data_IF_962202944293
#
_entry.id   IF_962202944293
#
_cell.length_a   1.000
_cell.length_b   1.000
_cell.length_c   1.000
_cell.angle_alpha   90.00
_cell.angle_beta   90.00
_cell.angle_gamma   90.00
#
_symmetry.space_group_name_H-M   'P 1'
#
loop_
_entity.id
_entity.type
_entity.pdbx_description
1 polymer ?
#
# COMPACT_ATOMS: atom_id res chain seq x y z
N UNK A 1 5.02 -5.80 -11.54
CA UNK A 1 5.23 -6.62 -10.83
C UNK A 1 5.82 -7.94 -11.66
N UNK A 2 4.95 -8.37 -12.26
CA UNK A 2 5.53 -9.41 -13.40
C UNK A 2 6.97 -9.85 -13.68
N UNK A 3 7.51 -8.56 -14.32
CA UNK A 3 8.95 -8.52 -15.00
C UNK A 3 10.26 -8.96 -13.44
N UNK A 4 10.23 -7.82 -12.45
CA UNK A 4 10.78 -8.40 -11.53
C UNK A 4 10.99 -9.66 -10.93
N UNK A 5 9.21 -10.54 -10.93
CA UNK A 5 9.40 -11.28 -10.13
C UNK A 5 10.11 -13.07 -10.88
N UNK A 6 9.76 -12.73 -12.62
CA UNK A 6 10.69 -13.60 -13.37
C UNK A 6 12.62 -13.36 -12.78
N UNK A 7 12.79 -12.43 -13.04
CA UNK A 7 13.84 -11.96 -12.93
C UNK A 7 14.50 -11.95 -11.34
N UNK A 8 14.05 -12.33 -10.61
CA UNK A 8 14.21 -12.57 -8.82
C UNK A 8 14.73 -14.13 -8.91
N UNK A 9 13.60 -15.07 -9.92
CA UNK A 9 14.31 -16.08 -9.86
C UNK A 9 15.22 -17.15 -10.83
N UNK A 10 16.30 -15.81 -11.96
CA UNK A 10 17.20 -16.28 -12.47
C UNK A 10 18.65 -15.51 -11.53
N UNK A 11 18.13 -14.22 -11.29
CA UNK A 11 19.37 -13.09 -10.77
C UNK A 11 19.83 -13.99 -9.59
N UNK A 12 18.99 -14.37 -8.26
CA UNK A 12 19.07 -14.51 -7.07
C UNK A 12 20.13 -15.51 -6.88
N UNK A 13 19.95 -16.82 -7.58
CA UNK A 13 20.56 -17.76 -7.27
C UNK A 13 21.70 -17.71 -8.46
N UNK A 14 21.75 -16.69 -9.47
CA UNK A 14 23.23 -16.83 -10.12
C UNK A 14 23.89 -15.80 -9.50
N UNK A 15 23.33 -14.87 -8.56
CA UNK A 15 24.23 -13.78 -7.77
C UNK A 15 24.74 -14.10 -6.62
N UNK A 16 24.12 -15.12 -5.83
CA UNK A 16 24.26 -15.88 -4.41
C UNK A 16 25.53 -16.99 -4.92
N UNK A 17 25.47 -17.57 -6.15
CA UNK A 17 26.35 -18.53 -6.49
C UNK A 17 27.90 -17.86 -6.75
N UNK A 18 27.25 -16.94 -7.18
CA UNK A 18 28.74 -16.51 -7.70
C UNK A 18 29.88 -15.42 -6.17
N UNK A 19 28.94 -15.08 -5.48
CA UNK A 19 29.18 -14.72 -4.45
C UNK A 19 29.94 -15.63 -3.53
N UNK A 20 29.03 -16.75 -3.23
CA UNK A 20 29.83 -18.20 -2.83
C UNK A 20 31.14 -18.40 -2.96
N UNK A 21 31.22 -18.61 -4.64
CA UNK A 21 32.49 -18.59 -5.28
C UNK A 21 33.54 -17.67 -5.13
N UNK A 22 33.25 -16.70 -5.09
CA UNK A 22 34.68 -15.04 -4.67
C UNK A 22 34.87 -15.93 -3.38
N UNK A 23 33.50 -15.80 -2.14
CA UNK A 23 33.83 -15.60 -0.88
C UNK A 23 35.07 -17.12 -0.44
N UNK A 24 34.77 -18.32 -1.01
CA UNK A 24 35.41 -19.67 -0.67
C UNK A 24 37.20 -19.46 -1.77
N UNK A 25 36.87 -19.06 -2.91
CA UNK A 25 38.11 -18.44 -3.40
C UNK A 25 39.29 -17.82 -3.03
N UNK A 26 38.36 -16.34 -2.09
CA UNK A 26 39.58 -15.88 -0.83
C UNK A 26 39.89 -16.53 0.31
N UNK A 27 38.85 -17.75 0.71
CA UNK A 27 39.29 -18.07 1.77
C UNK A 27 40.11 -19.08 1.67
N UNK A 28 40.30 -20.30 0.67
CA UNK A 28 40.79 -21.89 0.10
C UNK A 28 41.53 -21.13 -1.03
N UNK A 29 41.47 -20.59 -1.75
CA UNK A 29 42.27 -20.40 -3.45
C UNK A 29 41.05 -21.27 -4.20
N UNK A 30 42.08 -21.41 -5.14
CA UNK A 30 41.05 -22.64 -6.39
C UNK A 30 41.44 -24.26 -6.01
N UNK A 31 39.97 -24.76 -5.75
CA UNK A 31 40.02 -25.92 -5.25
C UNK A 31 38.61 -26.92 -5.57
N UNK A 32 38.38 -27.92 -5.26
CA UNK A 32 37.11 -28.52 -5.48
C UNK A 32 36.14 -27.97 -3.89
N UNK A 33 36.21 -27.55 -3.08
CA UNK A 33 35.63 -26.81 -2.26
C UNK A 33 34.63 -25.79 -3.27
N UNK A 34 35.16 -25.20 -4.11
CA UNK A 34 34.90 -23.89 -4.64
C UNK A 34 33.57 -24.64 -5.40
N UNK A 35 33.90 -25.53 -6.22
CA UNK A 35 32.84 -26.03 -6.86
C UNK A 35 32.37 -26.78 -6.25
N UNK A 36 32.03 -27.33 -5.23
CA UNK A 36 30.90 -28.21 -4.20
C UNK A 36 29.92 -26.97 -3.51
N UNK A 37 30.62 -25.81 -3.12
CA UNK A 37 30.15 -24.95 -2.85
C UNK A 37 28.77 -23.79 -3.23
N UNK A 38 29.69 -24.10 -4.71
CA UNK A 38 29.04 -23.04 -6.00
C UNK A 38 27.70 -23.80 -6.71
N UNK A 39 28.14 -25.18 -6.54
CA UNK A 39 26.68 -25.81 -7.31
C UNK A 39 25.63 -26.40 -5.94
N UNK A 40 26.37 -26.37 -4.67
CA UNK A 40 25.46 -26.52 -3.51
C UNK A 40 24.49 -25.19 -3.24
N UNK A 41 25.21 -23.94 -3.22
CA UNK A 41 24.41 -22.63 -3.21
C UNK A 41 23.20 -22.83 -4.66
N UNK A 42 23.96 -23.14 -5.80
CA UNK A 42 22.76 -22.88 -6.84
C UNK A 42 21.29 -23.61 -6.60
N UNK A 43 21.71 -24.95 -6.22
CA UNK A 43 21.17 -26.27 -6.30
C UNK A 43 20.18 -25.54 -4.80
N UNK A 44 20.52 -25.24 -4.05
CA UNK A 44 19.47 -24.34 -2.74
C UNK A 44 18.72 -23.58 -2.88
N UNK A 45 19.70 -22.13 -4.13
CA UNK A 45 19.04 -20.97 -3.80
C UNK A 45 17.98 -20.95 -5.24
N UNK A 46 17.77 -22.01 -6.52
CA UNK A 46 17.17 -22.37 -7.12
C UNK A 46 15.82 -23.14 -6.60
N UNK A 47 15.94 -24.17 -5.69
CA UNK A 47 14.76 -24.74 -5.02
C UNK A 47 14.18 -23.19 -3.61
N UNK A 48 14.80 -22.46 -3.51
CA UNK A 48 13.91 -21.43 -2.46
C UNK A 48 13.13 -20.68 -3.80
N UNK A 49 13.77 -20.11 -4.64
CA UNK A 49 13.11 -19.10 -6.03
C UNK A 49 11.97 -19.95 -6.43
N UNK A 50 12.24 -20.79 -6.72
CA UNK A 50 10.90 -22.15 -7.44
C UNK A 50 10.06 -22.23 -6.21
N UNK A 51 9.85 -22.24 -4.50
CA UNK A 51 9.29 -21.65 -3.79
C UNK A 51 8.61 -20.66 -3.45
N UNK A 52 8.88 -19.72 -4.13
CA UNK A 52 8.55 -18.54 -4.18
C UNK A 52 7.64 -18.03 -5.34
N UNK A 53 8.14 -18.94 -6.18
CA UNK A 53 7.33 -18.44 -7.55
C UNK A 53 6.16 -19.33 -7.74
N UNK A 54 6.11 -20.75 -6.66
CA UNK A 54 5.13 -21.69 -6.86
C UNK A 54 3.73 -20.73 -5.87
N UNK A 55 4.32 -20.07 -4.99
CA UNK A 55 3.43 -19.51 -3.84
C UNK A 55 3.91 -18.10 -3.83
N UNK A 56 3.79 -17.66 -5.12
CA UNK A 56 3.72 -16.13 -5.64
C UNK A 56 3.48 -14.95 -4.85
N UNK A 57 2.06 -15.07 -5.31
CA UNK A 57 0.63 -14.33 -4.53
C UNK A 57 0.47 -14.29 -3.45
N UNK A 58 0.70 -15.29 -2.64
CA UNK A 58 0.99 -14.91 -0.78
C UNK A 58 1.98 -14.65 -0.59
N UNK A 59 3.22 -14.56 -0.75
CA UNK A 59 4.69 -14.72 -0.30
C UNK A 59 5.47 -13.32 -0.37
N UNK A 60 4.79 -12.93 -2.05
CA UNK A 60 5.69 -11.76 -2.19
C UNK A 60 4.62 -10.66 -2.45
N UNK A 61 4.19 -9.47 -1.60
CA UNK A 61 3.08 -8.41 -1.41
C UNK A 61 3.95 -7.10 -1.60
N UNK A 62 5.33 -6.93 -2.15
CA UNK A 62 5.74 -5.97 -2.85
C UNK A 62 7.36 -6.13 -3.02
N UNK A 63 7.49 -4.95 -3.53
CA UNK A 63 8.62 -4.87 -4.59
C UNK A 63 10.04 -5.08 -3.68
N UNK A 64 9.56 -4.14 -2.23
CA UNK A 64 10.51 -4.00 -0.86
C UNK A 64 10.64 -5.65 -0.96
N UNK A 65 9.78 -6.24 -0.45
CA UNK A 65 10.36 -7.96 -0.14
C UNK A 65 10.82 -8.45 -0.83
N UNK A 66 10.74 -8.42 -1.92
CA UNK A 66 12.23 -8.98 -3.06
C UNK A 66 13.70 -8.22 -2.49
N UNK A 67 13.70 -7.20 -2.36
CA UNK A 67 14.88 -6.09 -2.36
C UNK A 67 15.50 -7.34 -0.02
N UNK A 68 14.13 -7.21 0.72
CA UNK A 68 14.39 -7.64 1.69
C UNK A 68 15.12 -8.97 1.68
N UNK A 69 14.65 -10.08 0.46
CA UNK A 69 14.32 -11.35 0.95
C UNK A 69 15.83 -11.26 0.41
N UNK A 70 16.35 -10.22 -0.92
CA UNK A 70 17.97 -10.86 -1.82
C UNK A 70 19.18 -10.62 -0.65
N UNK A 71 18.48 -9.25 0.27
CA UNK A 71 19.63 -8.50 1.25
C UNK A 71 19.83 -9.35 2.46
N UNK A 72 18.73 -9.67 2.75
CA UNK A 72 19.16 -10.94 3.73
C UNK A 72 19.79 -12.19 3.63
N UNK A 73 19.31 -12.83 2.59
CA UNK A 73 19.93 -14.29 2.13
C UNK A 73 21.54 -14.52 1.37
N UNK A 74 21.96 -12.54 1.18
CA UNK A 74 23.02 -12.97 0.55
C UNK A 74 24.06 -12.26 1.86
N UNK A 75 23.36 -11.54 2.82
CA UNK A 75 24.41 -10.78 3.92
C UNK A 75 24.61 -12.22 4.94
N UNK A 76 23.23 -13.12 5.10
CA UNK A 76 23.71 -14.09 5.54
C UNK A 76 24.76 -14.95 5.06
N UNK A 77 24.60 -15.49 3.97
CA UNK A 77 25.84 -16.03 3.26
C UNK A 77 27.48 -15.18 3.00
N UNK A 78 27.35 -14.64 3.54
CA UNK A 78 28.75 -13.71 3.69
C UNK A 78 28.77 -13.91 5.46
N UNK A 79 28.38 -13.68 5.99
CA UNK A 79 28.00 -13.61 7.51
C UNK A 79 28.74 -15.03 7.62
N UNK A 80 28.37 -15.88 7.47
CA UNK A 80 28.73 -17.47 7.25
C UNK A 80 29.94 -17.70 7.37
N UNK A 81 30.55 -17.24 6.61
CA UNK A 81 32.56 -17.25 6.42
C UNK A 81 33.20 -16.20 6.70
N UNK A 82 32.47 -14.94 7.41
CA UNK A 82 33.33 -14.12 7.63
C UNK A 82 33.56 -14.36 9.54
N UNK A 83 32.97 -15.10 9.96
CA UNK A 83 33.32 -15.75 11.42
C UNK A 83 34.79 -16.51 11.21
N UNK A 84 35.05 -17.03 12.41
CA UNK A 84 36.16 -18.28 12.73
C UNK A 84 35.37 -19.06 13.34
N UNK A 85 34.32 -19.02 13.92
CA UNK A 85 33.58 -20.29 14.97
C UNK A 85 31.99 -19.83 14.40
N UNK A 86 31.61 -20.53 13.00
CA UNK A 86 30.28 -20.25 12.68
C UNK A 86 29.52 -21.33 13.27
N UNK A 87 29.74 -22.17 13.97
CA UNK A 87 28.51 -23.11 15.25
C UNK A 87 28.20 -22.13 16.13
N UNK A 88 29.22 -21.26 16.77
CA UNK A 88 29.02 -20.24 18.14
C UNK A 88 29.10 -18.90 17.44
N UNK A 89 29.19 -18.59 16.45
CA UNK A 89 29.14 -17.28 15.76
C UNK A 89 28.12 -17.37 14.81
N UNK A 90 26.80 -17.38 15.00
CA UNK A 90 25.30 -17.56 14.41
C UNK A 90 24.81 -16.51 13.56
N UNK A 91 25.60 -15.08 13.41
CA UNK A 91 25.14 -13.81 12.90
C UNK A 91 24.57 -13.67 11.67
N UNK A 92 25.49 -14.93 10.93
CA UNK A 92 24.23 -15.33 9.85
C UNK A 92 23.14 -16.06 9.75
N UNK A 93 22.64 -16.19 10.86
CA UNK A 93 21.02 -16.99 11.11
C UNK A 93 19.90 -15.62 10.94
N UNK A 94 20.58 -14.32 11.32
CA UNK A 94 19.62 -13.12 11.07
C UNK A 94 18.59 -12.51 9.66
N UNK A 95 19.76 -13.02 8.57
CA UNK A 95 18.80 -12.88 7.76
C UNK A 95 17.72 -14.08 7.14
N UNK A 96 17.72 -14.80 7.37
CA UNK A 96 16.58 -16.27 7.63
C UNK A 96 15.09 -15.56 8.92
N UNK A 97 15.91 -15.60 10.09
CA UNK A 97 14.98 -14.67 10.90
C UNK A 97 14.23 -13.63 10.29
N UNK A 98 14.79 -12.99 9.77
CA UNK A 98 13.95 -11.19 9.40
C UNK A 98 13.25 -11.75 8.42
N UNK A 99 13.56 -12.66 7.51
CA UNK A 99 12.76 -13.14 6.29
C UNK A 99 11.61 -13.76 6.72
N UNK A 100 11.80 -14.74 7.99
CA UNK A 100 10.67 -15.14 8.78
C UNK A 100 9.78 -14.07 9.16
N UNK A 101 9.89 -13.13 9.98
CA UNK A 101 9.57 -11.98 10.79
C UNK A 101 8.53 -11.05 9.83
N UNK A 102 9.48 -10.90 8.37
CA UNK A 102 8.81 -9.93 7.61
C UNK A 102 8.10 -10.04 6.19
N UNK A 103 8.73 -11.17 5.57
CA UNK A 103 8.33 -11.58 4.45
C UNK A 103 7.18 -13.15 4.70
N UNK A 104 7.66 -14.17 4.93
CA UNK A 104 6.91 -15.42 4.73
C UNK A 104 7.87 -16.23 5.83
N UNK A 105 7.05 -16.81 6.78
CA UNK A 105 7.89 -17.70 8.24
C UNK A 105 8.64 -18.89 7.58
N UNK A 106 7.97 -19.58 6.08
CA UNK A 106 8.14 -21.20 6.01
C UNK A 106 9.27 -20.98 4.55
N UNK A 107 9.32 -20.05 3.78
CA UNK A 107 10.45 -19.19 3.50
C UNK A 107 11.91 -19.20 4.04
N UNK A 108 11.49 -17.94 5.03
CA UNK A 108 12.94 -18.09 6.13
C UNK A 108 13.22 -19.36 6.51
N UNK A 109 11.96 -20.33 7.01
CA UNK A 109 13.39 -21.53 7.55
C UNK A 109 13.94 -22.30 6.66
N UNK A 110 13.22 -22.19 5.37
CA UNK A 110 14.07 -22.79 3.94
C UNK A 110 15.17 -21.98 3.95
N UNK A 111 15.19 -21.06 3.78
CA UNK A 111 16.88 -20.57 3.69
C UNK A 111 17.54 -20.52 4.52
N UNK A 112 17.30 -20.82 5.86
CA UNK A 112 17.92 -21.27 7.15
C UNK A 112 18.72 -22.57 6.97
N UNK A 113 17.91 -23.44 6.39
CA UNK A 113 17.94 -24.90 6.12
C UNK A 113 19.04 -24.99 4.89
N UNK A 114 19.19 -24.06 4.27
CA UNK A 114 20.09 -23.89 2.87
C UNK A 114 21.48 -23.79 3.79
N UNK A 115 21.05 -22.69 4.35
CA UNK A 115 22.47 -21.77 5.13
C UNK A 115 23.27 -23.30 5.93
N UNK A 116 22.68 -23.90 6.79
CA UNK A 116 22.84 -25.21 7.32
C UNK A 116 23.20 -25.97 6.89
N UNK A 117 22.89 -26.44 5.42
CA UNK A 117 23.53 -27.24 4.36
C UNK A 117 25.00 -26.63 4.09
N UNK A 118 24.87 -25.77 3.87
CA UNK A 118 26.19 -24.81 2.58
C UNK A 118 27.14 -24.99 4.52
N UNK A 119 26.93 -24.31 5.35
CA UNK A 119 27.76 -24.63 6.19
C UNK A 119 28.26 -26.02 6.89
N UNK A 120 27.93 -26.81 6.93
CA UNK A 120 27.60 -28.44 6.98
C UNK A 120 28.74 -28.91 5.76
N UNK A 121 28.71 -28.50 5.00
CA UNK A 121 29.57 -28.72 3.57
C UNK A 121 31.06 -27.98 3.58
N UNK A 122 30.50 -26.77 4.00
CA UNK A 122 32.35 -25.65 3.87
C UNK A 122 32.55 -25.65 5.39
N UNK A 123 32.42 -26.59 6.39
CA UNK A 123 33.25 -26.53 7.48
C UNK A 123 33.29 -27.76 8.03
N UNK A 124 32.71 -28.67 7.42
CA UNK A 124 32.79 -30.17 7.88
C UNK A 124 32.39 -30.38 9.07
N UNK A 125 30.77 -30.50 9.42
CA UNK A 125 30.58 -29.83 10.28
C UNK A 125 29.74 -31.52 10.83
N UNK A 126 30.40 -31.61 11.77
CA UNK A 126 29.98 -32.68 13.13
C UNK A 126 28.17 -32.47 13.02
N UNK A 127 28.13 -34.18 12.98
CA UNK A 127 26.48 -34.40 12.58
C UNK A 127 25.34 -33.67 14.13
N UNK A 128 25.99 -33.53 15.14
CA UNK A 128 25.61 -32.89 16.59
C UNK A 128 25.52 -31.73 16.25
N UNK A 129 26.48 -30.68 15.64
CA UNK A 129 26.50 -29.71 15.66
C UNK A 129 25.27 -29.36 14.08
N UNK A 130 24.96 -29.90 13.14
CA UNK A 130 24.10 -29.78 12.24
C UNK A 130 22.36 -30.26 13.10
N UNK A 131 22.74 -31.04 13.69
CA UNK A 131 21.48 -31.47 14.04
C UNK A 131 21.02 -29.87 15.43
N UNK A 132 22.10 -29.79 16.33
CA UNK A 132 21.87 -28.55 16.99
C UNK A 132 20.96 -27.36 16.50
N UNK A 133 22.25 -26.95 15.18
CA UNK A 133 21.69 -25.62 14.34
C UNK A 133 20.41 -25.44 13.46
N UNK A 134 19.80 -27.11 13.03
CA UNK A 134 18.69 -27.38 12.48
C UNK A 134 17.45 -26.91 13.27
N UNK A 135 17.60 -27.64 14.37
CA UNK A 135 16.81 -27.32 15.25
C UNK A 135 16.39 -26.10 15.99
N UNK A 136 17.24 -25.34 16.26
CA UNK A 136 17.24 -23.79 16.89
C UNK A 136 17.25 -23.08 15.35
N UNK A 137 17.20 -23.18 14.33
CA UNK A 137 17.06 -22.67 13.14
C UNK A 137 14.98 -22.54 13.02
N UNK A 138 14.92 -23.79 13.06
CA UNK A 138 13.47 -24.22 13.54
C UNK A 138 12.81 -23.82 14.18
N UNK A 139 13.52 -23.55 15.39
CA UNK A 139 12.36 -22.68 16.96
C UNK A 139 12.22 -21.21 16.36
N UNK A 140 13.72 -20.55 15.89
CA UNK A 140 13.74 -19.03 15.82
C UNK A 140 12.84 -19.24 15.01
N UNK A 141 12.29 -19.76 13.43
CA UNK A 141 11.80 -19.29 12.44
C UNK A 141 9.88 -19.61 13.23
N UNK A 142 9.94 -20.55 14.00
CA UNK A 142 8.73 -21.40 14.34
C UNK A 142 8.26 -20.14 15.10
N UNK A 143 8.82 -19.75 15.95
CA UNK A 143 8.93 -18.13 16.89
C UNK A 143 8.68 -16.49 16.37
N UNK A 144 8.97 -16.56 15.30
CA UNK A 144 9.54 -15.47 14.67
C UNK A 144 8.33 -14.47 14.07
N UNK A 145 7.14 -14.53 14.74
CA UNK A 145 6.39 -13.23 15.11
C UNK A 145 6.18 -13.02 16.86
N UNK A 146 6.00 -14.50 17.12
CA UNK A 146 6.91 -13.90 18.69
C UNK A 146 7.77 -12.82 19.00
N UNK A 147 8.80 -13.16 18.26
CA UNK A 147 10.25 -12.68 18.44
C UNK A 147 10.14 -11.20 17.40
N UNK A 148 8.90 -10.75 16.75
CA UNK A 148 8.83 -9.43 16.29
C UNK A 148 7.72 -8.73 17.22
N UNK A 149 7.43 -9.02 18.34
CA UNK A 149 6.32 -8.38 18.86
C UNK A 149 6.98 -7.88 20.07
N UNK A 150 7.02 -6.72 20.77
CA UNK A 150 7.30 -6.11 21.47
C UNK A 150 6.65 -6.89 22.90
N UNK A 151 5.64 -7.36 23.11
CA UNK A 151 4.82 -7.50 24.12
C UNK A 151 5.29 -9.20 24.59
N UNK A 152 5.39 -9.92 23.26
CA UNK A 152 6.11 -11.29 23.40
C UNK A 152 7.46 -11.48 23.36
N UNK A 153 8.32 -10.56 22.67
CA UNK A 153 9.65 -10.65 22.61
C UNK A 153 10.53 -11.87 24.00
N UNK A 154 10.28 -11.16 24.49
CA UNK A 154 10.95 -11.85 26.21
C UNK A 154 10.47 -12.86 26.45
N UNK A 155 9.42 -13.88 26.21
CA UNK A 155 8.97 -15.42 26.10
C UNK A 155 9.77 -16.11 25.20
N UNK A 156 9.09 -15.20 23.97
CA UNK A 156 10.08 -15.88 22.87
C UNK A 156 11.63 -16.27 22.53
N UNK A 157 12.47 -14.98 23.27
CA UNK A 157 13.69 -15.03 23.42
C UNK A 157 14.30 -16.23 24.57
N UNK A 158 13.22 -15.94 25.72
CA UNK A 158 13.86 -17.08 26.91
C UNK A 158 13.33 -18.74 26.38
N UNK A 159 12.63 -18.93 25.57
CA UNK A 159 12.26 -20.40 25.07
C UNK A 159 13.26 -20.31 24.12
N UNK A 160 14.02 -20.09 23.00
CA UNK A 160 15.04 -20.36 21.80
C UNK A 160 16.17 -20.54 23.11
N UNK A 161 16.17 -19.44 23.97
CA UNK A 161 17.94 -19.28 24.76
C UNK A 161 18.12 -20.70 25.55
N UNK A 162 16.64 -20.69 26.46
CA UNK A 162 16.86 -21.96 27.23
C UNK A 162 17.03 -23.72 26.32
N UNK A 163 15.50 -23.59 25.12
CA UNK A 163 16.38 -24.52 24.05
C UNK A 163 18.01 -24.41 23.58
N UNK A 164 18.40 -23.68 23.37
CA UNK A 164 19.93 -23.33 23.00
C UNK A 164 21.18 -24.34 24.24
N UNK A 165 20.60 -23.80 25.28
CA UNK A 165 21.41 -24.15 26.63
C UNK A 165 21.25 -25.89 26.62
N UNK A 166 19.97 -26.30 26.49
CA UNK A 166 19.57 -28.00 26.46
C UNK A 166 20.35 -28.18 25.71
N UNK A 167 20.24 -28.13 24.31
CA UNK A 167 20.27 -28.72 23.33
C UNK A 167 21.94 -28.58 22.79
N UNK A 168 22.66 -27.60 23.09
CA UNK A 168 24.28 -27.53 23.58
C UNK A 168 24.83 -28.45 24.29
N UNK A 169 23.83 -28.49 25.74
CA UNK A 169 24.81 -29.65 26.95
C UNK A 169 24.26 -31.29 26.50
N UNK A 170 23.04 -31.07 26.13
CA UNK A 170 22.60 -32.56 25.53
C UNK A 170 24.16 -32.94 24.10
N UNK A 171 24.08 -32.39 23.26
CA UNK A 171 24.80 -32.41 21.96
C UNK A 171 26.27 -32.46 22.37
N UNK A 172 26.91 -31.83 23.51
CA UNK A 172 28.49 -32.04 24.28
C UNK A 172 28.24 -33.18 25.82
N UNK A 173 27.53 -33.73 25.17
CA UNK A 173 27.50 -35.40 26.20
C UNK A 173 27.45 -34.63 28.01
N UNK A 174 26.65 -33.89 28.17
CA UNK A 174 26.48 -33.16 29.45
C UNK A 174 27.71 -32.75 29.94
N UNK A 175 28.48 -32.56 29.67
CA UNK A 175 30.23 -31.81 30.26
C UNK A 175 30.37 -30.61 29.63
N UNK A 176 30.76 -29.97 31.12
CA UNK A 176 30.76 -28.33 31.06
C UNK A 176 32.03 -27.75 30.89
N UNK A 177 32.78 -28.30 30.83
CA UNK A 177 34.82 -28.68 30.83
C UNK A 177 35.04 -27.67 29.72
N UNK A 178 35.32 -26.35 30.21
CA UNK A 178 35.70 -24.71 29.38
C UNK A 178 37.20 -25.19 28.82
N UNK A 179 38.05 -25.67 29.75
CA UNK A 179 39.72 -25.49 28.75
C UNK A 179 39.80 -26.65 27.52
N UNK A 180 38.67 -27.47 26.72
CA UNK A 180 39.09 -27.80 25.56
C UNK A 180 37.31 -28.03 25.27
N UNK A 181 36.48 -27.46 25.44
CA UNK A 181 35.18 -27.21 25.37
C UNK A 181 34.40 -26.54 24.59
N UNK A 182 33.04 -26.98 24.13
CA UNK A 182 32.24 -25.70 23.65
C UNK A 182 32.01 -24.43 24.24
N UNK A 183 31.86 -23.25 23.64
CA UNK A 183 31.93 -21.96 24.58
C UNK A 183 30.21 -22.16 24.45
N UNK A 184 29.75 -22.48 26.23
CA UNK A 184 27.95 -22.15 26.04
C UNK A 184 27.82 -20.66 26.61
N UNK A 185 28.68 -20.18 27.03
CA UNK A 185 28.44 -18.33 27.09
C UNK A 185 28.50 -17.87 25.45
N UNK A 186 29.33 -17.91 24.99
CA UNK A 186 29.51 -17.35 23.87
C UNK A 186 28.15 -17.19 23.33
N UNK A 187 27.61 -18.80 23.06
CA UNK A 187 26.89 -19.64 21.72
C UNK A 187 25.37 -18.67 22.73
N UNK A 188 25.47 -18.71 23.78
CA UNK A 188 24.06 -18.07 24.32
C UNK A 188 23.98 -16.55 23.72
N UNK A 189 25.15 -15.41 24.21
CA UNK A 189 25.44 -14.65 23.83
C UNK A 189 24.94 -14.14 22.26
N UNK A 190 25.87 -15.21 21.58
CA UNK A 190 25.51 -14.92 19.51
C UNK A 190 23.45 -15.18 19.54
N UNK A 191 23.12 -15.81 20.16
CA UNK A 191 21.95 -16.10 19.95
C UNK A 191 21.07 -15.08 20.29
N UNK A 192 21.69 -14.50 21.51
CA UNK A 192 20.44 -13.46 21.78
C UNK A 192 20.83 -12.19 21.27
N UNK A 193 22.14 -12.02 20.62
CA UNK A 193 22.51 -11.00 19.60
C UNK A 193 21.81 -10.76 18.23
N UNK A 194 21.59 -12.15 17.85
CA UNK A 194 20.98 -12.24 16.84
C UNK A 194 19.32 -11.98 16.71
N UNK A 195 19.03 -12.23 17.93
CA UNK A 195 17.63 -12.32 18.33
C UNK A 195 17.37 -10.76 18.27
N UNK A 196 17.88 -10.08 19.48
CA UNK A 196 17.51 -8.69 19.59
C UNK A 196 17.98 -7.66 18.14
N UNK A 197 18.95 -8.49 17.48
CA UNK A 197 19.53 -7.60 16.37
C UNK A 197 18.22 -7.70 14.77
N UNK A 198 17.90 -8.67 14.65
CA UNK A 198 16.48 -9.05 14.12
C UNK A 198 15.53 -7.74 14.48
N UNK A 199 15.21 -8.40 15.83
CA UNK A 199 13.93 -7.50 16.35
C UNK A 199 14.05 -5.71 16.10
N UNK A 200 15.57 -5.22 16.10
CA UNK A 200 15.47 -3.91 15.95
C UNK A 200 15.32 -3.53 14.65
N UNK A 201 15.83 -4.28 13.70
CA UNK A 201 15.78 -4.29 12.27
C UNK A 201 14.40 -4.73 11.87
N UNK A 202 13.90 -5.09 12.41
CA UNK A 202 12.07 -5.37 11.78
C UNK A 202 11.53 -4.21 12.92
N UNK A 203 11.53 -3.81 13.63
CA UNK A 203 11.49 -2.21 14.15
C UNK A 203 11.75 -0.97 13.35
N UNK A 204 13.00 -1.24 12.65
CA UNK A 204 13.11 -0.11 11.38
C UNK A 204 12.11 -0.04 9.97
N UNK A 205 12.02 -1.62 10.28
CA UNK A 205 11.15 -2.13 8.87
C UNK A 205 9.87 -1.48 8.76
N UNK A 206 9.02 -1.69 9.79
CA UNK A 206 7.76 -1.11 10.53
C UNK A 206 7.86 0.16 10.69
N UNK A 207 8.99 0.89 10.98
CA UNK A 207 8.59 1.84 10.95
C UNK A 207 8.46 2.87 9.68
N UNK A 208 9.56 2.54 8.36
CA UNK A 208 9.48 2.51 7.39
C UNK A 208 7.94 2.50 6.23
N UNK A 209 7.01 1.28 6.94
CA UNK A 209 5.83 0.93 6.26
C UNK A 209 5.03 1.77 6.89
N UNK A 210 5.14 2.31 7.94
CA UNK A 210 3.95 3.20 8.44
C UNK A 210 4.35 4.73 8.49
N UNK A 211 5.01 4.86 8.12
CA UNK A 211 5.93 6.14 7.45
C UNK A 211 5.35 6.23 6.14
N UNK A 212 5.81 5.37 5.01
CA UNK A 212 4.81 5.28 4.15
C UNK A 212 3.55 5.25 3.86
N UNK A 213 2.85 4.72 4.47
CA UNK A 213 1.42 5.32 4.99
C UNK A 213 1.18 6.25 5.08
N UNK A 214 1.79 6.70 6.22
CA UNK A 214 0.86 8.27 6.82
C UNK A 214 1.54 9.32 5.60
N UNK A 215 2.82 9.31 5.12
CA UNK A 215 3.06 10.12 3.56
C UNK A 215 1.57 9.91 2.32
N UNK A 216 0.91 8.94 2.13
CA UNK A 216 0.49 8.71 1.55
C UNK A 216 -1.20 9.04 1.97
N UNK A 217 -1.63 8.70 3.17
CA UNK A 217 -2.69 9.09 3.55
C UNK A 217 -2.30 10.76 3.58
N UNK A 218 -1.41 11.42 4.32
CA UNK A 218 -1.16 12.81 4.16
C UNK A 218 -1.25 13.49 3.20
N UNK A 219 -0.76 13.03 1.65
CA UNK A 219 -0.61 13.19 0.25
C UNK A 219 -2.23 13.67 -0.27
N UNK A 220 -3.20 12.12 0.49
CA UNK A 220 -4.75 11.93 -0.29
C UNK A 220 -5.72 13.46 0.67
N UNK A 221 -4.80 13.19 1.91
CA UNK A 221 -5.80 14.49 2.42
C UNK A 221 -5.54 16.02 2.32
N UNK A 222 -4.25 16.34 2.07
CA UNK A 222 -3.83 17.59 1.42
C UNK A 222 -4.25 17.13 -0.11
N UNK A 223 -4.54 16.35 -0.79
CA UNK A 223 -4.83 17.09 -2.31
C UNK A 223 -6.61 16.93 -2.11
N UNK A 224 -7.35 16.75 -1.13
CA UNK A 224 -8.71 16.74 -1.05
C UNK A 224 -8.53 18.09 -0.11
N UNK A 225 -7.81 18.61 0.29
CA UNK A 225 -7.48 20.31 0.75
C UNK A 225 -7.07 21.08 0.12
N UNK A 226 -6.03 20.69 -0.71
CA UNK A 226 -6.11 21.73 -1.57
C UNK A 226 -6.34 22.26 -2.37
N UNK A 227 -7.73 21.22 -3.21
CA UNK A 227 -8.62 21.19 -4.05
C UNK A 227 -10.12 22.35 -3.07
N UNK A 228 -9.45 21.81 -1.91
CA UNK A 228 -10.68 22.46 -1.42
C UNK A 228 -10.01 24.43 -0.89
N UNK A 229 -8.48 24.79 -1.20
CA UNK A 229 -8.28 25.85 -0.38
C UNK A 229 -8.07 26.60 -2.34
N UNK A 230 -7.70 25.87 -3.35
CA UNK A 230 -7.06 26.44 -4.31
C UNK A 230 -8.15 27.82 -5.43
N UNK A 231 -9.28 27.69 -5.36
CA UNK A 231 -10.23 29.00 -5.66
C UNK A 231 -10.80 29.79 -4.41
N UNK A 232 -9.72 30.85 -4.23
CA UNK A 232 -10.11 32.06 -3.87
C UNK A 232 -9.17 33.32 -4.53
N UNK A 233 -10.72 34.15 -5.18
CA UNK A 233 -10.11 35.49 -4.77
C UNK A 233 -11.44 36.04 -4.80
N UNK A 234 -12.21 37.20 -3.35
CA UNK A 234 -12.86 37.92 -3.42
C UNK A 234 -14.49 38.46 -4.02
N UNK A 235 -15.34 38.15 -2.48
CA UNK A 235 -16.05 39.34 -2.45
C UNK A 235 -17.54 38.52 -1.77
N UNK A 236 -17.69 39.51 -0.45
CA UNK A 236 -19.14 39.41 0.00
C UNK A 236 -20.38 40.03 -1.13
N UNK A 237 -21.36 39.54 -1.15
CA UNK A 237 -22.75 40.38 -0.49
C UNK A 237 -23.85 39.38 -1.35
N UNK A 238 -24.99 39.67 -0.14
CA UNK A 238 -26.30 38.83 0.03
C UNK A 238 -27.08 38.81 -1.04
N UNK A 239 -28.12 37.73 -1.12
CA UNK A 239 -29.36 37.57 -1.92
C UNK A 239 -30.87 36.70 -1.19
N UNK A 240 -31.51 37.75 -1.67
CA UNK A 240 -33.05 37.36 -0.93
C UNK A 240 -33.57 36.09 -1.58
N UNK A 241 -34.34 35.53 -1.01
CA UNK A 241 -35.64 34.50 -1.59
C UNK A 241 -36.55 35.31 -2.62
N UNK A 242 -37.09 34.51 -3.13
CA UNK A 242 -38.48 34.98 -3.99
C UNK A 242 -38.70 33.27 -4.73
N UNK A 243 -40.40 32.86 -3.89
CA UNK A 243 -40.47 31.29 -4.59
C UNK A 243 -41.03 31.56 -5.92
N UNK A 244 -40.95 30.65 -7.28
CA UNK A 244 -42.15 29.57 -7.60
C UNK A 244 -42.04 28.78 -8.77
N UNK A 245 -41.83 27.62 -8.85
CA UNK A 245 -42.44 26.32 -9.54
C UNK A 245 -42.95 26.68 -10.89
N UNK A 246 -42.02 26.28 -11.68
CA UNK A 246 -42.34 25.68 -13.16
C UNK A 246 -41.17 24.35 -13.68
N UNK A 247 -42.28 23.01 -13.89
CA UNK A 247 -41.85 21.98 -13.98
C UNK A 247 -41.69 21.35 -15.01
N UNK A 248 -40.60 20.51 -14.84
CA UNK A 248 -39.88 19.49 -15.93
C UNK A 248 -39.88 19.55 -17.81
N UNK A 249 -40.53 20.42 -18.06
CA UNK A 249 -40.20 21.72 -19.30
C UNK A 249 -38.95 22.27 -19.80
N UNK A 250 -38.24 22.04 -18.32
CA UNK A 250 -37.08 23.10 -18.44
C UNK A 250 -35.66 22.45 -18.59
N UNK A 251 -35.82 21.15 -17.69
CA UNK A 251 -34.93 20.58 -18.28
C UNK A 251 -34.36 19.32 -19.24
N UNK A 252 -35.25 19.18 -20.14
CA UNK A 252 -34.88 18.66 -21.61
C UNK A 252 -34.67 19.55 -22.44
N UNK A 253 -34.65 21.14 -22.32
CA UNK A 253 -33.83 21.84 -22.94
C UNK A 253 -32.55 22.21 -22.78
N UNK A 254 -32.24 22.06 -21.31
CA UNK A 254 -31.18 22.49 -20.90
C UNK A 254 -30.07 21.04 -20.48
N UNK A 255 -30.60 19.73 -21.14
CA UNK A 255 -29.83 18.01 -20.99
C UNK A 255 -29.77 18.23 -22.74
N UNK A 256 -30.53 18.86 -23.76
CA UNK A 256 -30.20 18.71 -25.23
C UNK A 256 -28.53 18.93 -25.49
N UNK A 257 -27.86 18.38 -26.14
CA UNK A 257 -26.56 18.79 -26.68
C UNK A 257 -26.19 19.98 -27.69
N UNK A 258 -26.90 20.18 -28.01
CA UNK A 258 -27.23 21.25 -29.21
C UNK A 258 -27.67 22.46 -28.06
N UNK A 259 -27.55 22.61 -26.81
CA UNK A 259 -27.64 23.60 -25.64
C UNK A 259 -26.97 24.99 -25.96
N UNK A 260 -27.05 25.90 -26.17
CA UNK A 260 -26.20 27.48 -26.34
C UNK A 260 -24.93 27.23 -25.61
N UNK A 261 -25.34 26.91 -24.05
CA UNK A 261 -24.57 27.24 -23.34
C UNK A 261 -23.33 25.73 -23.21
N UNK A 262 -24.04 24.40 -23.64
CA UNK A 262 -23.05 23.73 -23.72
C UNK A 262 -22.14 24.00 -24.82
N UNK A 263 -22.69 24.23 -25.80
CA UNK A 263 -21.69 24.90 -27.19
C UNK A 263 -20.82 25.52 -26.97
N UNK A 264 -21.11 26.81 -26.03
CA UNK A 264 -20.39 27.69 -25.44
C UNK A 264 -19.28 27.20 -24.35
N UNK A 265 -19.49 26.20 -24.04
CA UNK A 265 -18.60 25.81 -22.58
C UNK A 265 -17.44 24.82 -23.74
N UNK A 266 -18.00 24.16 -24.63
CA UNK A 266 -17.12 23.38 -25.28
C UNK A 266 -16.09 23.95 -26.25
N UNK A 267 -16.42 25.44 -26.60
CA UNK A 267 -15.86 26.19 -27.33
C UNK A 267 -14.56 26.71 -26.92
N UNK A 268 -15.50 27.21 -25.18
CA UNK A 268 -14.46 27.39 -23.91
C UNK A 268 -13.19 26.43 -24.22
N UNK A 269 -13.36 25.38 -23.48
CA UNK A 269 -12.72 23.90 -23.33
C UNK A 269 -13.23 22.78 -23.49
N UNK A 270 -12.63 22.11 -24.69
CA UNK A 270 -12.60 20.59 -24.60
C UNK A 270 -13.01 19.58 -23.31
N UNK A 271 -12.10 20.10 -22.66
CA UNK A 271 -11.44 19.38 -21.38
C UNK A 271 -12.72 19.66 -20.36
N UNK A 272 -13.02 21.36 -20.46
CA UNK A 272 -14.23 21.46 -19.10
C UNK A 272 -15.53 20.34 -19.37
N UNK A 273 -15.77 20.62 -20.98
CA UNK A 273 -17.07 20.32 -21.23
C UNK A 273 -17.19 18.84 -21.64
N UNK A 274 -15.59 17.75 -20.89
CA UNK A 274 -16.19 16.51 -21.22
C UNK A 274 -16.11 16.12 -19.73
N UNK A 275 -15.34 17.21 -18.64
CA UNK A 275 -15.21 17.08 -17.16
C UNK A 275 -17.24 16.59 -16.74
N UNK A 276 -17.71 18.49 -17.39
CA UNK A 276 -18.95 18.28 -16.86
C UNK A 276 -19.99 17.05 -17.64
N UNK A 277 -19.50 16.67 -18.69
CA UNK A 277 -20.18 15.24 -19.14
C UNK A 277 -19.69 14.29 -18.50
N UNK A 278 -19.06 13.86 -17.62
CA UNK A 278 -18.93 12.55 -17.03
C UNK A 278 -19.28 12.88 -15.76
N UNK A 279 -19.24 14.41 -15.37
CA UNK A 279 -19.64 14.69 -14.02
C UNK A 279 -21.06 14.54 -13.40
N UNK A 280 -21.89 14.41 -15.02
CA UNK A 280 -23.63 14.70 -15.06
C UNK A 280 -23.90 13.16 -15.02
N UNK A 281 -23.05 12.49 -15.56
CA UNK A 281 -23.63 10.73 -16.37
C UNK A 281 -23.25 10.28 -14.92
N UNK A 282 -22.60 10.22 -14.34
CA UNK A 282 -21.92 9.44 -13.01
C UNK A 282 -22.72 10.04 -11.80
N UNK A 283 -23.07 11.40 -11.80
CA UNK A 283 -24.56 11.84 -10.82
C UNK A 283 -25.61 11.50 -10.69
N UNK A 284 -26.23 11.36 -12.48
CA UNK A 284 -27.65 10.74 -12.59
C UNK A 284 -27.38 9.46 -11.76
N UNK A 285 -26.71 8.21 -12.25
CA UNK A 285 -26.47 7.03 -11.88
C UNK A 285 -26.32 6.79 -10.66
N UNK A 286 -25.43 7.80 -9.88
CA UNK A 286 -25.73 7.86 -8.55
C UNK A 286 -27.09 7.97 -7.64
N UNK A 287 -27.48 9.23 -8.28
CA UNK A 287 -29.41 9.30 -7.52
C UNK A 287 -30.43 8.66 -8.09
N UNK A 288 -29.89 7.59 -9.11
CA UNK A 288 -30.65 6.48 -9.16
C UNK A 288 -30.65 5.39 -8.25
N UNK A 289 -29.07 5.29 -7.80
CA UNK A 289 -29.04 4.35 -7.04
C UNK A 289 -29.78 3.90 -5.01
N UNK A 290 -29.66 6.30 -4.79
CA UNK A 290 -30.89 6.40 -3.82
C UNK A 290 -32.14 7.39 -3.91
N UNK A 291 -32.51 6.46 -5.02
CA UNK A 291 -34.07 7.05 -5.42
C UNK A 291 -34.06 8.50 -5.52
N UNK A 292 -33.16 9.70 -6.01
CA UNK A 292 -33.48 10.72 -5.83
C UNK A 292 -33.18 11.55 -7.65
N UNK A 293 -33.46 12.29 -7.57
CA UNK A 293 -33.89 12.74 -9.25
C UNK A 293 -32.55 12.65 -10.34
N UNK A 294 -32.94 11.60 -10.71
CA UNK A 294 -31.74 11.73 -12.08
C UNK A 294 -31.23 12.78 -12.49
N UNK A 295 -32.93 13.10 -13.01
CA UNK A 295 -32.66 14.44 -14.24
C UNK A 295 -31.75 15.66 -13.39
N UNK A 296 -32.30 16.20 -12.23
CA UNK A 296 -31.70 17.14 -11.49
C UNK A 296 -29.90 16.78 -11.15
N UNK A 297 -29.81 15.34 -11.34
CA UNK A 297 -28.34 15.36 -10.52
C UNK A 297 -27.48 15.45 -11.70
N UNK A 298 -27.70 14.66 -13.22
CA UNK A 298 -27.33 15.12 -14.37
C UNK A 298 -27.25 16.32 -14.69
N UNK A 299 -28.31 17.06 -14.39
CA UNK A 299 -28.40 18.86 -15.13
C UNK A 299 -27.17 19.24 -14.44
N UNK A 300 -27.44 19.03 -12.72
CA UNK A 300 -26.41 19.92 -11.97
C UNK A 300 -25.08 19.23 -11.88
N UNK A 301 -24.76 17.81 -12.73
CA UNK A 301 -23.49 17.99 -13.30
C UNK A 301 -23.00 18.68 -14.24
N UNK A 302 -24.00 18.66 -15.28
CA UNK A 302 -23.52 19.29 -16.83
C UNK A 302 -23.07 21.07 -16.13
N UNK A 303 -24.22 21.72 -15.61
CA UNK A 303 -23.67 23.44 -15.51
C UNK A 303 -23.12 23.36 -14.05
N UNK A 304 -22.85 22.98 -13.62
CA UNK A 304 -21.91 23.22 -11.78
C UNK A 304 -21.35 24.19 -11.98
N UNK A 305 -19.83 23.47 -13.34
CA UNK A 305 -18.97 24.93 -13.79
C UNK A 305 -19.34 25.71 -14.86
N UNK A 306 -20.37 25.56 -14.70
CA UNK A 306 -20.65 26.74 -16.16
C UNK A 306 -20.71 28.10 -16.42
N UNK A 307 -19.74 29.24 -15.07
CA UNK A 307 -19.68 30.35 -14.90
C UNK A 307 -18.05 30.34 -15.45
N UNK A 308 -17.63 29.26 -15.88
CA UNK A 308 -15.93 29.07 -16.21
C UNK A 308 -15.69 29.60 -17.49
N UNK A 309 -17.06 29.65 -18.42
CA UNK A 309 -17.50 30.48 -19.95
C UNK A 309 -17.18 31.60 -19.58
N UNK A 310 -16.99 32.68 -18.31
CA UNK A 310 -17.16 33.96 -18.32
C UNK A 310 -16.17 34.34 -17.04
N UNK A 311 -15.13 35.49 -17.42
CA UNK A 311 -14.22 36.23 -16.42
C UNK A 311 -14.59 36.40 -15.14
N UNK A 312 -14.05 36.39 -14.06
CA UNK A 312 -14.48 36.31 -12.66
C UNK A 312 -14.97 35.26 -11.29
N UNK A 313 -15.15 35.01 -10.22
CA UNK A 313 -15.73 34.21 -9.63
C UNK A 313 -16.64 33.06 -10.23
N UNK A 314 -16.50 31.72 -10.81
CA UNK A 314 -17.12 31.01 -11.71
C UNK A 314 -18.72 30.67 -10.49
N UNK A 315 -18.68 30.95 -9.49
CA UNK A 315 -19.94 30.32 -9.00
C UNK A 315 -20.87 31.67 -8.89
N UNK A 316 -20.15 33.30 -9.12
CA UNK A 316 -21.33 33.92 -9.40
C UNK A 316 -21.67 34.41 -10.75
N UNK A 317 -20.31 33.90 -11.20
CA UNK A 317 -20.92 34.14 -12.72
C UNK A 317 -21.92 32.59 -13.41
N UNK A 318 -21.31 31.95 -12.33
CA UNK A 318 -22.55 30.54 -12.79
C UNK A 318 -23.83 30.91 -12.81
N UNK A 319 -24.00 31.61 -11.66
CA UNK A 319 -25.60 32.22 -10.95
C UNK A 319 -26.53 33.40 -11.66
N UNK A 320 -25.17 33.98 -12.27
CA UNK A 320 -25.65 34.91 -13.29
C UNK A 320 -26.17 34.39 -14.74
N UNK A 321 -25.19 33.48 -15.20
CA UNK A 321 -26.15 32.76 -16.32
C UNK A 321 -27.32 31.80 -16.33
N UNK A 322 -27.40 31.48 -14.46
CA UNK A 322 -28.60 30.71 -14.56
C UNK A 322 -29.59 31.81 -14.41
N UNK A 323 -29.60 32.70 -14.03
CA UNK A 323 -30.32 33.79 -13.79
C UNK A 323 -31.39 34.39 -15.33
N UNK A 324 -29.50 34.77 -16.40
CA UNK A 324 -30.50 34.96 -17.33
C UNK A 324 -30.57 34.00 -18.71
N UNK A 325 -30.57 32.72 -18.35
CA UNK A 325 -31.12 31.24 -19.09
C UNK A 325 -32.42 31.34 -18.03
N UNK A 326 -32.76 31.28 -17.51
CA UNK A 326 -34.06 31.31 -16.35
C UNK A 326 -34.35 29.50 -15.83
N UNK A 327 -32.87 29.43 -15.10
CA UNK A 327 -32.48 27.98 -14.72
C UNK A 327 -33.30 27.46 -13.54
N UNK A 328 -34.15 26.90 -13.45
CA UNK A 328 -34.79 25.63 -12.18
C UNK A 328 -34.11 26.10 -11.04
N UNK A 329 -34.62 26.84 -9.75
CA UNK A 329 -34.19 27.05 -8.52
C UNK A 329 -33.30 25.62 -8.03
N UNK A 330 -33.67 24.79 -7.99
CA UNK A 330 -33.35 23.89 -7.16
C UNK A 330 -31.75 23.36 -8.10
N UNK A 331 -31.81 24.12 -9.49
CA UNK A 331 -30.23 23.86 -9.85
C UNK A 331 -29.45 25.10 -10.12
N UNK A 332 -30.22 26.22 -10.08
CA UNK A 332 -29.29 27.51 -9.43
C UNK A 332 -28.70 27.08 -7.96
N UNK A 333 -29.49 26.17 -7.25
CA UNK A 333 -28.98 25.96 -5.88
C UNK A 333 -27.74 24.71 -5.82
N UNK A 334 -28.09 23.85 -6.87
CA UNK A 334 -26.96 23.04 -7.03
C UNK A 334 -25.74 23.54 -7.74
N UNK A 335 -25.24 24.68 -8.43
CA UNK A 335 -24.50 25.58 -8.93
C UNK A 335 -23.77 26.74 -8.30
N UNK A 336 -24.41 27.00 -7.19
CA UNK A 336 -23.84 27.02 -5.70
C UNK A 336 -23.22 26.13 -4.99
N UNK A 337 -23.79 25.15 -4.78
CA UNK A 337 -23.89 24.08 -3.68
C UNK A 337 -22.89 23.39 -3.80
N UNK A 338 -22.83 22.68 -5.11
CA UNK A 338 -21.38 22.09 -5.25
C UNK A 338 -20.39 22.31 -4.69
N UNK A 339 -19.76 23.71 -4.70
CA UNK A 339 -18.29 23.64 -3.81
C UNK A 339 -18.89 24.52 -2.67
N UNK A 340 -18.61 23.15 -1.32
CA UNK A 340 -18.72 23.54 0.04
C UNK A 340 -18.36 25.01 0.30
N UNK A 341 -17.45 25.70 0.00
CA UNK A 341 -17.34 27.15 0.60
C UNK A 341 -18.03 28.01 0.40
N UNK A 342 -18.91 27.80 -0.26
CA UNK A 342 -20.15 29.00 -0.49
C UNK A 342 -21.22 28.64 0.50
N UNK A 343 -21.75 27.32 0.09
CA UNK A 343 -23.05 27.11 1.03
C UNK A 343 -22.67 25.17 0.77
N UNK A 344 -23.50 24.59 2.23
CA UNK A 344 -23.80 23.50 1.93
C UNK A 344 -24.44 22.79 0.94
N UNK A 345 -24.48 21.27 0.75
CA UNK A 345 -25.64 20.70 -0.16
C UNK A 345 -26.88 20.66 0.98
N UNK A 346 -27.99 21.25 0.44
CA UNK A 346 -29.65 21.44 0.94
C UNK A 346 -30.29 20.13 0.25
N UNK A 347 -29.63 19.31 -0.45
CA UNK A 347 -30.87 18.37 -1.08
C UNK A 347 -29.39 17.31 -1.89
N UNK A 348 -30.15 16.42 -1.76
CA UNK A 348 -29.21 15.04 -2.03
C UNK A 348 -28.65 15.08 -3.80
N UNK A 349 -29.49 15.70 -4.92
CA UNK A 349 -28.62 15.85 -5.56
C UNK A 349 -27.29 17.06 -5.84
N UNK A 350 -27.33 17.91 -5.02
CA UNK A 350 -26.31 18.18 -4.74
C UNK A 350 -25.11 18.08 -4.10
N UNK A 351 -25.60 17.28 -3.13
CA UNK A 351 -24.57 16.11 -2.15
C UNK A 351 -23.71 15.37 -3.11
N UNK A 352 -25.08 14.89 -4.67
CA UNK A 352 -23.96 13.72 -5.26
C UNK A 352 -23.21 14.25 -6.32
N UNK A 353 -23.56 15.62 -6.94
CA UNK A 353 -22.89 16.31 -7.97
C UNK A 353 -21.31 16.90 -6.98
N UNK A 354 -21.74 16.83 -5.85
CA UNK A 354 -20.51 17.56 -5.11
C UNK A 354 -19.49 16.23 -4.82
N UNK A 355 -20.02 15.25 -5.00
CA UNK A 355 -19.24 14.03 -4.32
C UNK A 355 -18.51 13.56 -5.57
N UNK A 356 -19.36 13.82 -6.84
CA UNK A 356 -18.68 12.97 -7.99
C UNK A 356 -17.70 14.14 -8.57
N UNK A 357 -18.04 15.63 -8.87
CA UNK A 357 -16.29 16.27 -9.10
C UNK A 357 -15.34 16.04 -7.99
N UNK A 358 -15.51 15.99 -6.75
CA UNK A 358 -14.59 16.31 -5.64
C UNK A 358 -13.95 14.74 -5.84
N UNK A 359 -14.55 13.15 -6.02
CA UNK A 359 -14.15 12.02 -6.45
C UNK A 359 -13.00 12.00 -7.64
N UNK A 360 -13.73 12.76 -8.87
CA UNK A 360 -13.15 12.71 -10.11
C UNK A 360 -11.50 13.63 -9.95
N UNK A 361 -11.91 14.85 -9.42
CA UNK A 361 -10.54 15.23 -9.64
C UNK A 361 -9.81 14.57 -8.21
N UNK A 362 -9.68 14.26 -7.26
CA UNK A 362 -9.03 13.63 -5.96
C UNK A 362 -8.39 12.61 -6.78
N UNK A 363 -8.59 11.27 -7.83
CA UNK A 363 -8.72 10.35 -8.31
C UNK A 363 -7.52 10.83 -9.66
N UNK A 364 -8.17 11.88 -10.04
CA UNK A 364 -7.23 12.41 -11.13
C UNK A 364 -5.80 12.69 -10.87
N UNK A 365 -5.62 13.55 -10.23
CA UNK A 365 -4.53 14.30 -8.90
C UNK A 365 -3.36 13.12 -8.79
N UNK A 366 -4.34 12.03 -8.13
CA UNK A 366 -3.17 11.02 -7.53
C UNK A 366 -2.87 10.48 -8.92
N UNK A 367 -3.36 9.40 -9.47
CA UNK A 367 -3.04 9.70 -10.78
C UNK A 367 -2.04 10.19 -11.74
N UNK A 368 -1.87 11.62 -11.45
CA UNK A 368 -0.77 12.31 -12.02
C UNK A 368 0.09 12.35 -11.29
N UNK A 369 0.33 11.94 -9.64
CA UNK A 369 1.49 12.27 -9.18
C UNK A 369 2.25 10.68 -8.96
N UNK A 370 1.69 9.86 -10.29
CA UNK A 370 2.51 8.28 -10.36
C UNK A 370 1.87 7.59 -9.10
N UNK A 371 0.90 7.60 -8.38
CA UNK A 371 0.60 6.91 -7.13
C UNK A 371 -0.72 5.85 -8.15
N UNK A 372 -0.93 5.04 -8.91
CA UNK A 372 -1.61 4.44 -9.35
C UNK A 372 -2.02 3.10 -8.79
N UNK A 373 -1.19 2.29 -7.76
CA UNK A 373 -0.88 1.13 -6.80
C UNK A 373 -2.08 1.31 -5.84
N UNK A 374 -2.31 2.55 -5.53
CA UNK A 374 -3.86 2.69 -4.60
C UNK A 374 -5.24 2.36 -4.96
N UNK A 375 -5.24 1.04 -3.73
CA UNK A 375 -6.84 0.91 -4.19
C UNK A 375 -8.14 2.05 -3.97
N UNK A 376 -8.94 1.94 -5.03
CA UNK A 376 -9.84 2.77 -4.96
C UNK A 376 -11.02 3.23 -4.01
N UNK A 377 -11.01 2.01 -3.33
CA UNK A 377 -11.64 1.88 -2.15
C UNK A 377 -11.55 2.83 -1.02
N UNK A 378 -9.98 2.79 -0.56
CA UNK A 378 -9.30 3.60 0.06
C UNK A 378 -9.73 4.93 -0.33
N UNK A 379 -9.35 5.48 -1.48
CA UNK A 379 -10.13 6.49 -1.50
C UNK A 379 -11.15 7.31 -1.55
N UNK A 380 -11.90 6.69 -2.02
CA UNK A 380 -13.43 7.18 -1.98
C UNK A 380 -13.94 6.90 -0.48
N UNK A 381 -13.62 5.91 0.07
CA UNK A 381 -13.81 5.96 2.11
C UNK A 381 -12.97 6.51 2.51
N UNK A 382 -12.03 7.33 2.38
CA UNK A 382 -11.53 8.60 2.76
C UNK A 382 -12.27 9.68 2.46
N UNK A 383 -12.61 10.27 1.17
CA UNK A 383 -13.44 11.19 0.80
C UNK A 383 -14.69 11.19 1.26
N UNK A 384 -15.47 10.23 1.68
CA UNK A 384 -16.73 9.79 2.04
C UNK A 384 -16.31 9.82 3.81
N UNK A 385 -15.49 9.69 4.52
CA UNK A 385 -15.38 9.74 5.71
C UNK A 385 -15.11 11.18 6.06
N UNK A 386 -13.76 11.59 5.51
CA UNK A 386 -13.38 13.17 5.27
C UNK A 386 -15.01 14.23 5.62
N UNK A 387 -15.69 14.28 4.64
CA UNK A 387 -17.28 14.81 4.16
C UNK A 387 -17.95 14.55 5.48
N UNK A 388 -18.34 13.24 5.82
CA UNK A 388 -19.05 12.98 6.76
C UNK A 388 -18.82 13.48 8.70
N UNK A 389 -17.55 13.72 8.37
CA UNK A 389 -16.70 14.37 9.81
C UNK A 389 -16.68 15.68 9.72
N UNK A 390 -16.90 16.33 8.59
CA UNK A 390 -17.17 17.33 8.69
C UNK A 390 -18.34 18.10 8.35
N UNK A 391 -19.58 17.32 8.70
CA UNK A 391 -20.78 17.41 8.75
C UNK A 391 -21.55 18.06 7.50
N UNK A 392 -20.90 17.57 6.61
CA UNK A 392 -20.98 18.57 5.27
C UNK A 392 -22.27 18.18 4.67
N UNK A 393 -23.20 17.50 4.85
CA UNK A 393 -24.09 16.43 4.30
C UNK A 393 -25.18 16.44 5.19
N UNK A 394 -25.02 17.29 6.31
CA UNK A 394 -26.21 17.19 7.52
C UNK A 394 -27.52 17.39 6.98
N UNK A 395 -27.48 18.66 6.05
CA UNK A 395 -29.15 19.46 5.77
C UNK A 395 -29.56 18.15 4.25
N UNK A 396 -28.39 17.94 3.59
CA UNK A 396 -28.64 17.26 2.37
C UNK A 396 -29.73 16.22 2.15
N UNK A 397 -29.96 15.68 3.40
CA UNK A 397 -30.86 14.83 3.77
C UNK A 397 -30.52 13.14 3.27
N UNK A 398 -29.14 13.13 3.16
CA UNK A 398 -28.93 11.66 3.01
C UNK A 398 -28.95 10.99 4.49
N UNK A 399 -29.36 9.60 4.13
CA UNK A 399 -29.07 8.81 5.52
C UNK A 399 -28.26 7.65 5.18
N UNK A 400 -28.11 7.09 6.63
CA UNK A 400 -26.93 6.35 6.84
C UNK A 400 -26.77 5.23 5.22
N UNK A 401 -27.92 4.67 5.02
CA UNK A 401 -27.80 3.65 3.89
C UNK A 401 -27.76 4.11 2.43
N UNK A 402 -28.33 5.51 2.21
CA UNK A 402 -27.81 6.50 1.00
C UNK A 402 -26.31 6.37 0.82
N UNK A 403 -25.72 6.66 2.15
CA UNK A 403 -24.50 7.23 2.11
C UNK A 403 -23.57 5.59 1.70
N UNK A 404 -23.74 4.40 2.23
CA UNK A 404 -23.20 3.19 2.04
C UNK A 404 -23.60 2.42 0.86
N UNK A 405 -24.65 3.41 0.07
CA UNK A 405 -25.19 2.57 -1.68
C UNK A 405 -24.18 3.43 -2.31
N UNK A 406 -24.45 4.89 -2.26
CA UNK A 406 -23.05 6.08 -2.75
C UNK A 406 -22.11 5.38 -2.66
N UNK A 407 -21.11 4.90 -1.72
CA UNK A 407 -20.06 4.79 -1.45
C UNK A 407 -19.43 3.19 -2.17
N UNK A 408 -20.82 2.64 -2.32
CA UNK A 408 -20.56 1.22 -2.74
C UNK A 408 -20.60 1.35 -4.43
N UNK A 409 -21.46 2.46 -4.80
CA UNK A 409 -21.50 2.72 -6.31
C UNK A 409 -20.46 3.41 -7.18
N UNK A 410 -19.52 4.54 -6.28
CA UNK A 410 -18.47 5.19 -6.39
C UNK A 410 -17.40 4.15 -6.44
N UNK A 411 -17.34 3.17 -5.41
CA UNK A 411 -16.18 1.99 -5.93
C UNK A 411 -16.25 1.21 -6.92
N UNK A 412 -17.20 0.80 -7.15
CA UNK A 412 -18.17 -0.02 -8.64
C UNK A 412 -17.24 0.77 -10.03
N UNK A 413 -17.93 1.88 -10.09
CA UNK A 413 -18.31 2.68 -11.21
C UNK A 413 -16.32 3.28 -11.57
N UNK A 414 -15.58 3.58 -10.44
CA UNK A 414 -14.30 4.17 -10.51
C UNK A 414 -13.07 2.93 -10.71
N UNK A 415 -13.24 1.78 -10.44
CA UNK A 415 -12.98 0.65 -10.31
C UNK A 415 -13.30 0.25 -12.09
N UNK A 416 -14.39 0.24 -13.07
CA UNK A 416 -14.09 0.06 -14.24
C UNK A 416 -13.43 1.10 -15.12
N UNK A 417 -13.02 2.16 -14.55
CA UNK A 417 -12.68 3.22 -15.19
C UNK A 417 -11.15 3.26 -15.17
N UNK A 418 -10.69 2.42 -14.22
CA UNK A 418 -8.95 1.29 -14.73
C UNK A 418 -8.83 0.19 -15.23
N UNK A 419 -10.11 -0.63 -16.11
CA UNK A 419 -10.25 -1.39 -16.68
C UNK A 419 -9.80 -1.27 -18.24
N UNK A 420 -10.28 0.27 -18.70
CA UNK A 420 -10.35 0.42 -20.01
C UNK A 420 -9.35 1.22 -20.84
N UNK A 421 -8.38 1.32 -19.75
CA UNK A 421 -6.79 1.71 -20.39
C UNK A 421 -5.66 0.19 -20.72
#
# INVERSE_FOLDING_TARGET
MKSNRISLGVILPLVSTALMVFIEVLRTGYGVSVIKLGILTLILTLAATYYVRLFDNDIIKSKISILILAICYMGSLSLLFLVENPEIEVFWMIGGLLVSMIVDRKLGLFLQFNLVFIYAVGFSARIETLLHLLLISALICALSKYLMDKSTLVYGTIIVLSTNITLAFVFNNFIFEYEAGYDYIASLANIFLVIMGSFLLSLLYSQYVNRKENIKKDLINNSADILYNDKELTGEEEYINDESNSSRTSYDLLMDNNNELLVQLKECSDELYNHAQIVGDISSRAAKVVSADEFLAYTGGLYHEIGKIRSGNYIEQGLLIAEEYHFPEKLKTIVKQHNIKYDKPTSVEAAIVMLTDHTLATIDYIENQGAHDYPIDKIIGNIFAMRLNKGTFDEAGLNIKDFNLLREFYVEEFNKRGTNE
#
